data_IF_162229868061
#
_entry.id   IF_162229868061
#
_cell.length_a   1.000
_cell.length_b   1.000
_cell.length_c   1.000
_cell.angle_alpha   90.00
_cell.angle_beta   90.00
_cell.angle_gamma   90.00
#
_symmetry.space_group_name_H-M   'P 1'
#
loop_
_entity.id
_entity.type
_entity.pdbx_description
1 polymer ?
#
# COMPACT_ATOMS: atom_id res chain seq x y z
N UNK A 1 19.95 39.69 38.32
CA UNK A 1 19.79 39.98 36.55
C UNK A 1 20.42 38.15 36.84
N UNK A 2 19.14 37.35 36.43
CA UNK A 2 19.33 35.85 35.97
C UNK A 2 19.29 36.15 34.54
N UNK A 3 20.35 35.31 33.97
CA UNK A 3 20.86 34.58 32.92
C UNK A 3 21.19 33.16 33.02
N UNK A 4 20.45 32.02 32.77
CA UNK A 4 20.30 31.10 32.80
C UNK A 4 20.96 30.30 32.05
N UNK A 5 21.84 29.25 32.16
CA UNK A 5 22.53 28.68 31.14
C UNK A 5 21.56 27.53 31.14
N UNK A 6 21.13 27.41 29.70
CA UNK A 6 20.78 25.92 29.53
C UNK A 6 21.25 24.81 30.19
N UNK A 7 20.85 23.73 31.33
CA UNK A 7 20.52 22.60 31.76
C UNK A 7 19.98 21.41 30.65
N UNK A 8 20.42 21.19 29.64
CA UNK A 8 19.66 20.53 29.01
C UNK A 8 20.30 19.05 28.50
N UNK A 9 21.08 18.51 30.54
CA UNK A 9 22.09 17.03 30.16
C UNK A 9 21.34 15.92 30.25
N UNK A 10 20.38 15.51 29.07
CA UNK A 10 19.88 14.11 29.20
C UNK A 10 19.64 13.62 30.36
N UNK A 11 18.78 13.43 31.09
CA UNK A 11 18.47 12.30 32.21
C UNK A 11 18.30 11.42 31.73
N UNK A 12 19.61 10.44 31.27
CA UNK A 12 19.78 9.16 31.18
C UNK A 12 19.10 8.30 32.47
N UNK A 13 17.96 7.54 32.54
CA UNK A 13 17.69 6.24 33.94
C UNK A 13 18.94 5.66 33.95
N UNK A 14 19.15 5.42 34.56
CA UNK A 14 20.22 4.54 35.17
C UNK A 14 19.22 3.39 35.70
N UNK A 15 19.21 1.73 35.04
CA UNK A 15 18.27 0.74 35.66
C UNK A 15 19.59 -0.14 36.13
N UNK A 16 19.08 -0.65 36.79
CA UNK A 16 20.47 -1.81 37.17
C UNK A 16 19.66 -3.20 36.76
N UNK A 17 19.96 -4.11 35.99
CA UNK A 17 19.50 -5.07 35.93
C UNK A 17 20.55 -6.28 35.58
N UNK A 18 20.43 -7.64 36.76
CA UNK A 18 20.93 -8.36 37.01
C UNK A 18 22.97 -7.98 37.42
N UNK A 19 22.85 -7.10 38.73
CA UNK A 19 24.10 -6.63 38.77
C UNK A 19 24.65 -6.22 37.56
N UNK A 20 24.49 -5.37 36.51
CA UNK A 20 25.13 -4.59 35.14
C UNK A 20 24.06 -3.27 35.06
N UNK A 21 24.97 -2.36 35.29
CA UNK A 21 24.29 -1.10 34.97
C UNK A 21 24.10 -0.57 33.39
N UNK A 22 23.00 -0.18 33.05
CA UNK A 22 22.25 0.08 31.84
C UNK A 22 22.24 1.59 31.77
N UNK A 23 22.83 2.54 30.77
CA UNK A 23 22.21 3.67 30.61
C UNK A 23 21.02 3.80 29.36
N UNK A 24 19.78 3.73 29.80
CA UNK A 24 18.87 4.45 28.77
C UNK A 24 18.86 5.76 28.39
N UNK A 25 19.55 5.93 27.12
CA UNK A 25 18.88 7.72 26.57
C UNK A 25 17.90 7.41 25.98
N UNK A 26 16.77 8.84 26.75
CA UNK A 26 15.96 9.25 26.30
C UNK A 26 15.40 9.11 25.26
N UNK A 27 15.15 8.08 24.27
CA UNK A 27 14.45 8.93 22.68
C UNK A 27 13.31 9.57 23.20
N UNK A 28 13.66 11.16 22.97
CA UNK A 28 12.28 11.47 23.16
C UNK A 28 11.36 11.29 22.09
N UNK A 29 10.07 10.40 22.27
CA UNK A 29 9.15 10.09 21.48
C UNK A 29 8.01 10.77 21.84
N UNK A 30 8.36 12.28 20.74
CA UNK A 30 6.79 12.78 20.66
C UNK A 30 5.57 12.14 20.08
N UNK A 31 5.29 11.33 20.70
CA UNK A 31 3.75 10.20 20.61
C UNK A 31 3.15 11.10 21.25
N UNK A 32 1.90 11.33 20.33
CA UNK A 32 0.70 11.99 20.16
C UNK A 32 -0.03 10.70 20.58
N UNK A 33 -0.71 10.69 22.13
CA UNK A 33 -1.40 9.19 22.40
C UNK A 33 -2.97 9.45 22.24
N UNK A 34 -3.64 9.04 21.24
CA UNK A 34 -4.99 9.48 21.61
C UNK A 34 -5.77 8.39 22.53
N UNK A 35 -6.83 8.75 22.91
CA UNK A 35 -7.07 8.24 24.69
C UNK A 35 -8.28 6.74 24.20
N UNK A 36 -7.96 6.09 22.89
CA UNK A 36 -8.81 4.91 22.80
C UNK A 36 -7.77 3.90 22.66
N UNK A 37 -6.59 4.46 22.47
CA UNK A 37 -5.21 2.86 22.78
C UNK A 37 -4.70 2.57 21.47
N UNK A 38 -5.85 2.64 20.12
CA UNK A 38 -5.09 2.42 18.96
C UNK A 38 -3.85 3.21 19.09
N UNK A 39 -2.68 2.60 19.02
CA UNK A 39 -1.63 3.09 18.82
C UNK A 39 -0.92 1.74 17.75
N UNK A 40 -1.78 1.87 16.59
CA UNK A 40 -1.42 1.70 15.14
C UNK A 40 -1.53 1.75 14.17
N UNK A 41 -1.25 3.24 13.97
CA UNK A 41 -1.48 3.94 12.45
C UNK A 41 -1.29 3.45 11.38
N UNK A 42 -0.54 1.99 11.43
CA UNK A 42 -0.22 1.76 10.16
C UNK A 42 -1.51 0.91 9.53
N UNK A 43 -2.27 1.21 8.53
CA UNK A 43 -3.27 0.52 8.09
C UNK A 43 -2.22 -0.66 6.96
N UNK A 44 -2.41 -1.82 7.18
CA UNK A 44 -2.32 -2.83 6.94
C UNK A 44 -3.73 -3.64 6.07
N UNK A 45 -2.81 -4.41 4.89
CA UNK A 45 -3.71 -5.47 3.69
C UNK A 45 -4.54 -6.15 5.42
N UNK A 46 -4.11 -6.55 5.75
CA UNK A 46 -5.01 -7.39 6.84
C UNK A 46 -5.72 -6.72 7.75
N UNK A 47 -6.33 -5.49 8.04
CA UNK A 47 -7.00 -4.99 8.21
C UNK A 47 -8.39 -4.57 7.70
N UNK A 48 -7.87 -4.03 6.57
CA UNK A 48 -8.80 -4.16 5.42
C UNK A 48 -9.99 -5.14 5.61
N UNK A 49 -11.24 -4.45 5.53
CA UNK A 49 -12.71 -5.81 5.15
C UNK A 49 -12.09 -6.71 3.89
N UNK A 50 -12.52 -7.85 4.21
CA UNK A 50 -12.34 -9.37 3.58
C UNK A 50 -13.15 -8.60 2.05
N UNK A 51 -13.97 -8.57 2.68
CA UNK A 51 -15.40 -7.77 1.14
C UNK A 51 -14.25 -6.83 0.34
N UNK A 52 -14.02 -5.64 1.00
CA UNK A 52 -13.37 -4.83 0.31
C UNK A 52 -12.01 -5.36 -0.29
N UNK A 53 -11.29 -6.57 0.22
CA UNK A 53 -10.20 -6.92 -0.56
C UNK A 53 -10.77 -8.08 -1.67
N UNK A 54 -11.45 -8.81 -1.29
CA UNK A 54 -12.19 -9.04 -2.40
C UNK A 54 -12.24 -8.77 -3.56
N UNK A 55 -13.40 -7.46 -3.50
CA UNK A 55 -13.45 -6.57 -4.34
C UNK A 55 -12.77 -5.86 -5.36
N UNK A 56 -11.94 -5.27 -4.29
CA UNK A 56 -10.35 -5.50 -4.91
C UNK A 56 -9.66 -5.74 -5.94
N UNK A 57 -10.00 -7.12 -5.65
CA UNK A 57 -8.86 -8.19 -6.53
C UNK A 57 -9.43 -8.48 -7.66
N UNK A 58 -10.96 -8.40 -7.45
CA UNK A 58 -11.86 -8.63 -8.76
C UNK A 58 -11.73 -7.63 -9.71
N UNK A 59 -11.62 -6.17 -9.02
CA UNK A 59 -11.53 -4.59 -9.59
C UNK A 59 -10.37 -5.02 -11.15
N UNK A 60 -9.14 -5.36 -10.00
CA UNK A 60 -8.12 -5.54 -10.60
C UNK A 60 -7.81 -6.47 -12.10
N UNK A 61 -8.72 -7.76 -11.58
CA UNK A 61 -8.94 -8.68 -12.70
C UNK A 61 -9.31 -7.99 -13.84
N UNK A 62 -10.70 -7.61 -13.32
CA UNK A 62 -11.66 -7.12 -14.34
C UNK A 62 -11.17 -5.86 -15.23
N UNK A 63 -10.52 -4.83 -15.05
CA UNK A 63 -9.85 -4.03 -15.48
C UNK A 63 -8.25 -4.21 -15.97
N UNK A 64 -7.33 -4.82 -15.76
CA UNK A 64 -6.14 -5.57 -16.05
C UNK A 64 -6.38 -7.09 -16.98
N UNK A 65 -7.04 -7.65 -16.45
CA UNK A 65 -6.90 -9.19 -16.98
C UNK A 65 -5.76 -10.06 -16.09
N UNK A 66 -5.08 -9.19 -15.23
CA UNK A 66 -4.29 -10.01 -14.41
C UNK A 66 -4.44 -10.32 -12.60
N UNK A 67 -4.43 -11.92 -12.20
CA UNK A 67 -5.48 -12.17 -11.43
C UNK A 67 -4.03 -12.17 -10.20
N UNK A 68 -3.86 -11.46 -9.01
CA UNK A 68 -3.07 -11.37 -8.05
C UNK A 68 -3.77 -11.64 -7.15
N UNK A 69 -3.36 -13.41 -6.34
CA UNK A 69 -3.08 -13.78 -5.26
C UNK A 69 -3.19 -12.87 -4.47
N UNK A 70 -3.61 -13.19 -3.04
CA UNK A 70 -3.66 -12.72 -2.26
C UNK A 70 -2.62 -12.26 -1.16
N UNK A 71 -1.38 -12.98 -1.37
CA UNK A 71 -0.08 -12.20 -0.61
C UNK A 71 0.49 -11.26 -1.72
N UNK A 72 0.58 -11.69 -2.78
CA UNK A 72 0.94 -10.57 -3.88
C UNK A 72 0.77 -9.17 -3.71
N UNK A 73 -0.88 -9.00 -3.77
CA UNK A 73 -1.70 -7.50 -3.72
C UNK A 73 -1.36 -7.54 -2.35
N UNK A 74 -1.23 -8.19 -0.78
CA UNK A 74 -0.79 -7.35 0.05
C UNK A 74 0.91 -7.27 0.33
N UNK A 75 1.79 -7.67 -0.46
CA UNK A 75 3.09 -7.48 -0.37
C UNK A 75 3.44 -5.89 -1.25
N UNK A 76 2.37 -5.80 -2.38
CA UNK A 76 2.17 -4.65 -3.37
C UNK A 76 1.85 -3.37 -2.20
N UNK A 77 0.79 -3.62 -1.80
CA UNK A 77 -0.18 -2.59 -1.00
C UNK A 77 0.45 -2.31 0.13
N UNK A 78 1.32 -3.34 0.85
CA UNK A 78 1.60 -2.91 2.14
C UNK A 78 3.35 -1.83 2.07
N UNK A 79 3.30 -2.02 1.02
CA UNK A 79 4.42 -0.49 1.12
C UNK A 79 3.70 0.91 0.91
N UNK A 80 2.63 0.98 0.89
CA UNK A 80 2.06 2.29 0.90
C UNK A 80 1.19 1.97 1.82
N UNK A 81 0.89 2.31 3.26
CA UNK A 81 0.23 2.26 4.12
C UNK A 81 -0.82 3.82 3.61
N UNK A 82 -0.54 4.76 3.59
CA UNK A 82 -1.56 5.86 3.22
C UNK A 82 -2.97 4.99 1.95
N UNK A 83 -2.23 4.75 1.32
CA UNK A 83 -3.18 4.13 0.34
C UNK A 83 -4.55 3.05 0.68
N UNK A 84 -3.80 2.17 2.06
CA UNK A 84 -4.41 1.36 3.03
C UNK A 84 -5.55 1.50 3.72
N UNK A 85 -5.11 3.16 4.02
CA UNK A 85 -5.56 3.68 5.06
C UNK A 85 -6.95 4.40 4.25
N UNK A 86 -7.14 4.74 3.08
CA UNK A 86 -7.53 5.32 2.19
C UNK A 86 -8.40 4.42 1.45
N UNK A 87 -8.26 3.21 1.26
CA UNK A 87 -8.87 1.56 1.17
C UNK A 87 -9.99 1.42 2.12
N UNK A 88 -9.69 1.47 3.47
CA UNK A 88 -10.44 1.06 4.25
C UNK A 88 -11.48 2.03 4.70
N UNK A 89 -10.86 3.58 4.27
CA UNK A 89 -12.28 4.70 4.62
C UNK A 89 -13.06 4.83 3.11
N UNK A 90 -12.80 4.36 2.46
CA UNK A 90 -13.73 5.04 0.80
C UNK A 90 -13.97 3.38 0.13
N UNK A 91 -13.37 2.95 0.41
CA UNK A 91 -13.81 0.98 -0.59
C UNK A 91 -12.76 1.28 -1.74
N UNK A 92 -13.27 0.12 -2.93
CA UNK A 92 -13.21 0.08 -4.16
C UNK A 92 -13.93 1.09 -4.96
N UNK A 93 -15.22 1.98 -4.73
CA UNK A 93 -16.05 2.96 -5.23
C UNK A 93 -15.83 4.04 -5.58
N UNK A 94 -14.22 4.61 -4.86
CA UNK A 94 -13.72 5.42 -4.73
C UNK A 94 -13.06 5.73 -6.01
N UNK A 95 -12.97 6.26 -6.89
CA UNK A 95 -12.01 6.56 -7.98
C UNK A 95 -10.62 6.93 -7.83
N UNK A 96 -10.69 8.17 -6.98
CA UNK A 96 -9.06 8.33 -7.09
C UNK A 96 -8.46 7.19 -6.28
N UNK A 97 -8.67 6.57 -5.36
CA UNK A 97 -8.16 5.11 -4.44
C UNK A 97 -8.00 4.28 -5.26
N UNK A 98 -8.93 3.99 -6.41
CA UNK A 98 -8.49 2.97 -7.47
C UNK A 98 -7.81 2.93 -8.33
N UNK A 99 -7.67 4.53 -8.88
CA UNK A 99 -7.10 5.13 -9.86
C UNK A 99 -4.78 5.27 -8.95
N UNK A 100 -4.94 5.14 -8.08
CA UNK A 100 -3.80 5.20 -7.67
C UNK A 100 -3.83 3.53 -7.40
N UNK A 101 -4.45 2.57 -6.82
CA UNK A 101 -4.18 1.62 -6.82
C UNK A 101 -3.54 0.70 -8.44
N UNK A 102 -4.32 1.13 -9.46
CA UNK A 102 -3.71 0.80 -11.13
C UNK A 102 -2.92 0.93 -11.29
N UNK A 103 -2.39 2.26 -10.57
CA UNK A 103 -1.09 2.85 -11.03
C UNK A 103 0.00 2.34 -10.07
N UNK A 104 -0.15 2.00 -9.24
CA UNK A 104 0.74 0.91 -8.21
C UNK A 104 1.20 -0.45 -8.92
N UNK A 105 -0.18 -1.22 -9.42
CA UNK A 105 -0.29 -2.30 -10.20
C UNK A 105 0.71 -2.21 -11.67
N UNK A 106 0.44 -1.08 -12.33
CA UNK A 106 1.21 -0.74 -13.60
C UNK A 106 2.51 -0.54 -13.27
N UNK A 107 3.18 0.15 -11.84
CA UNK A 107 4.29 0.66 -11.84
C UNK A 107 5.23 -0.49 -11.71
N UNK A 108 4.28 -1.55 -10.55
CA UNK A 108 5.18 -2.88 -10.24
C UNK A 108 5.36 -3.55 -11.44
N UNK A 109 4.67 -4.20 -12.22
CA UNK A 109 4.97 -5.11 -13.59
C UNK A 109 5.29 -4.19 -14.07
N UNK A 110 5.39 -2.78 -15.19
CA UNK A 110 6.34 -2.11 -16.09
C UNK A 110 7.14 -0.89 -15.54
N UNK A 111 7.22 -0.46 -14.52
CA UNK A 111 8.05 0.71 -14.12
C UNK A 111 7.52 1.86 -14.67
N UNK A 112 6.03 1.70 -15.16
CA UNK A 112 5.09 3.14 -15.21
C UNK A 112 3.46 3.29 -14.78
N UNK A 113 3.40 4.27 -15.19
CA UNK A 113 2.13 4.89 -14.38
C UNK A 113 0.72 4.41 -15.35
N UNK A 114 -0.53 3.86 -14.66
CA UNK A 114 -1.69 3.71 -15.39
C UNK A 114 -2.09 4.83 -16.36
N UNK A 115 -2.58 4.86 -17.52
CA UNK A 115 -2.76 5.61 -18.37
C UNK A 115 -4.00 6.64 -17.85
N UNK A 116 -4.00 7.78 -17.96
CA UNK A 116 -4.87 8.74 -17.94
C UNK A 116 -5.73 8.58 -18.60
N UNK A 117 -7.24 9.45 -18.91
CA UNK A 117 -8.32 9.84 -19.55
C UNK A 117 -7.51 10.99 -20.18
N UNK A 118 -7.48 10.85 -21.53
CA UNK A 118 -6.86 11.56 -22.08
C UNK A 118 -5.15 11.65 -22.79
N UNK A 119 -4.37 10.75 -22.34
CA UNK A 119 -3.34 10.35 -23.02
C UNK A 119 -3.31 9.98 -24.10
N UNK A 120 -3.00 10.17 -25.59
CA UNK A 120 -3.13 9.40 -26.36
C UNK A 120 -2.67 7.62 -25.92
N UNK A 121 -2.65 7.26 -25.21
CA UNK A 121 -2.33 6.05 -24.74
C UNK A 121 -3.14 4.62 -25.57
N UNK A 122 -2.86 4.01 -26.64
CA UNK A 122 -3.32 2.91 -27.28
C UNK A 122 -3.56 2.14 -25.78
N UNK A 123 -4.59 2.01 -25.43
CA UNK A 123 -4.65 1.28 -23.96
C UNK A 123 -4.96 -0.39 -24.37
N UNK A 124 -4.90 -0.92 -25.39
CA UNK A 124 -5.10 -2.35 -25.40
C UNK A 124 -3.31 -2.42 -25.85
N UNK A 125 -2.55 -1.88 -26.42
CA UNK A 125 -1.74 -2.21 -26.66
C UNK A 125 -0.77 -2.00 -24.86
N UNK A 126 -1.11 -1.33 -24.02
CA UNK A 126 -1.10 -0.50 -22.57
C UNK A 126 -1.35 -2.63 -21.67
N UNK A 127 -2.88 -2.73 -22.35
CA UNK A 127 -3.04 -4.18 -21.55
C UNK A 127 -2.19 -5.26 -21.87
N UNK A 128 -1.96 -4.74 -23.05
CA UNK A 128 -1.22 -6.48 -23.44
C UNK A 128 0.37 -6.37 -22.68
N UNK A 129 0.96 -5.34 -23.12
CA UNK A 129 2.21 -5.19 -22.45
C UNK A 129 1.99 -5.56 -20.71
N UNK A 130 0.80 -5.27 -20.29
CA UNK A 130 0.91 -5.49 -18.95
C UNK A 130 0.43 -6.68 -18.74
N UNK A 131 -0.18 -7.48 -19.34
CA UNK A 131 -0.10 -8.89 -19.13
C UNK A 131 0.92 -9.97 -19.61
N UNK A 132 1.81 -9.23 -20.29
CA UNK A 132 3.42 -10.09 -21.18
C UNK A 132 4.01 -9.39 -19.90
N UNK A 133 4.04 -8.74 -19.18
CA UNK A 133 4.79 -8.35 -17.50
C UNK A 133 4.49 -9.03 -16.90
N UNK A 134 3.09 -9.34 -16.31
CA UNK A 134 2.61 -9.91 -15.35
C UNK A 134 2.80 -11.42 -15.69
N UNK A 135 3.12 -12.04 -16.97
CA UNK A 135 3.50 -13.32 -16.98
C UNK A 135 5.15 -13.11 -16.89
N UNK A 136 5.82 -12.46 -17.28
CA UNK A 136 7.18 -12.72 -16.65
C UNK A 136 7.62 -12.96 -15.07
N UNK A 137 7.07 -12.11 -14.70
CA UNK A 137 6.90 -11.78 -13.52
C UNK A 137 6.46 -13.45 -12.84
N UNK A 138 5.43 -14.31 -13.19
CA UNK A 138 4.95 -15.29 -12.65
C UNK A 138 3.77 -15.20 -12.58
N UNK A 139 2.83 -13.79 -12.69
CA UNK A 139 1.80 -13.84 -11.91
C UNK A 139 0.40 -13.75 -12.98
N UNK A 140 -0.64 -14.57 -12.49
CA UNK A 140 -1.65 -14.72 -13.75
C UNK A 140 -2.31 -14.46 -14.24
N UNK A 141 -2.45 -14.54 -15.28
CA UNK A 141 -3.62 -13.70 -16.43
C UNK A 141 -4.64 -14.54 -17.02
N UNK A 142 -5.41 -13.79 -17.19
CA UNK A 142 -6.74 -14.57 -17.54
C UNK A 142 -6.28 -14.84 -19.24
N UNK A 143 -6.85 -16.00 -19.04
CA UNK A 143 -6.68 -16.55 -20.84
C UNK A 143 -7.68 -15.41 -21.94
N UNK A 144 -6.89 -14.39 -22.27
CA UNK A 144 -7.75 -13.24 -23.19
C UNK A 144 -9.10 -14.01 -23.75
N UNK A 145 -10.24 -13.35 -23.37
CA UNK A 145 -11.35 -13.80 -24.19
C UNK A 145 -11.57 -12.98 -25.78
N UNK A 146 -11.26 -13.68 -26.14
CA UNK A 146 -11.41 -13.23 -28.03
C UNK A 146 -12.76 -12.44 -27.79
N UNK A 147 -12.40 -11.13 -27.91
CA UNK A 147 -13.71 -10.28 -28.00
C UNK A 147 -14.11 -10.09 -29.79
N UNK A 148 -14.50 -11.14 -30.61
CA UNK A 148 -14.95 -12.14 -31.53
C UNK A 148 -15.49 -13.33 -31.70
N UNK A 149 -16.34 -13.30 -30.31
CA UNK A 149 -17.32 -15.16 -30.00
C UNK A 149 -18.11 -14.46 -29.91
N UNK A 150 -18.97 -13.28 -30.30
CA UNK A 150 -20.53 -12.97 -30.00
C UNK A 150 -21.23 -12.04 -30.71
N UNK A 151 -20.45 -12.52 -32.18
CA UNK A 151 -21.93 -12.57 -33.41
C UNK A 151 -21.82 -14.06 -34.40
N UNK A 152 -23.19 -14.68 -33.89
CA UNK A 152 -24.02 -15.73 -34.59
C UNK A 152 -25.14 -15.48 -34.47
#
# INVERSE_FOLDING_TARGET
MFTKPQDDDGIGTMIIVGGKAVIVENIAHDGIVDSDGDTDLHATWSRINADVRAELMGFIEAQSGVSFSEVELADLLNTDTALLGDLSEWGVEDADVIGRVLSKVSDFLMGRKWPTFGENADFAVFLDELRSSATAKGIAVMASVPVHAALK
#
